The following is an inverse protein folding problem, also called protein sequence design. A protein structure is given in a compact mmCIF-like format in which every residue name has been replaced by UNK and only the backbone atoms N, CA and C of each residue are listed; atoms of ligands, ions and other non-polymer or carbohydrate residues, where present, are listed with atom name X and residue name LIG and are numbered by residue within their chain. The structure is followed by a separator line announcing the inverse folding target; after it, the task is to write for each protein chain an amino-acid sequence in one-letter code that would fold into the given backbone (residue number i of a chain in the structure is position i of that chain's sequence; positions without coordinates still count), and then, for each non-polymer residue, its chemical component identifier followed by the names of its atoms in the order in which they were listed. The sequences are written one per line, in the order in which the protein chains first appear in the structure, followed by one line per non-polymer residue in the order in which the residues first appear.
data_IF_580092521051
#
_entry.id   IF_580092521051
#
_cell.length_a   1.000
_cell.length_b   1.000
_cell.length_c   1.000
_cell.angle_alpha   90.00
_cell.angle_beta   90.00
_cell.angle_gamma   90.00
#
_symmetry.space_group_name_H-M   'P 1'
#
loop_
_entity.id
_entity.type
_entity.pdbx_description
1 polymer ?
#
# COMPACT_ATOMS: atom_id res chain seq x y z
N UNK A 1 -65.50 6.85 -34.77
CA UNK A 1 -64.43 6.17 -34.72
C UNK A 1 -63.06 6.47 -34.02
N UNK A 2 -63.11 6.42 -32.84
CA UNK A 2 -62.73 6.96 -32.06
C UNK A 2 -60.82 5.86 -31.66
N UNK A 3 -59.86 6.54 -32.27
CA UNK A 3 -58.69 5.80 -31.88
C UNK A 3 -58.01 6.00 -30.75
N UNK A 4 -57.99 5.26 -29.66
CA UNK A 4 -57.18 5.50 -28.46
C UNK A 4 -55.87 4.82 -28.81
N UNK A 5 -54.60 5.58 -29.18
CA UNK A 5 -53.36 5.44 -28.99
C UNK A 5 -52.90 5.37 -27.79
N UNK A 6 -52.28 4.16 -27.44
CA UNK A 6 -52.07 3.39 -25.88
C UNK A 6 -50.10 4.19 -26.18
N UNK A 7 -50.13 5.09 -25.01
CA UNK A 7 -48.21 5.14 -25.18
C UNK A 7 -48.12 4.43 -23.74
N UNK A 8 -46.59 3.49 -24.41
CA UNK A 8 -46.21 2.27 -23.42
C UNK A 8 -45.25 3.42 -22.91
N UNK A 9 -44.72 4.01 -21.77
CA UNK A 9 -43.68 3.99 -21.20
C UNK A 9 -42.89 2.82 -20.77
N UNK A 10 -42.11 2.73 -21.42
CA UNK A 10 -41.04 1.59 -21.11
C UNK A 10 -39.95 2.64 -20.17
N UNK A 11 -40.30 2.15 -18.63
CA UNK A 11 -39.17 2.88 -17.77
C UNK A 11 -37.89 1.90 -17.81
N UNK A 12 -36.90 2.43 -18.64
CA UNK A 12 -35.31 2.06 -18.66
C UNK A 12 -34.96 2.02 -17.33
N UNK A 13 -34.79 1.07 -16.28
CA UNK A 13 -34.25 0.77 -15.38
C UNK A 13 -32.55 0.91 -15.71
N UNK A 14 -32.26 1.97 -15.23
CA UNK A 14 -30.87 1.37 -15.14
C UNK A 14 -30.46 0.93 -14.12
N UNK A 15 -29.93 0.41 -14.00
CA UNK A 15 -29.42 -0.49 -13.53
C UNK A 15 -27.69 -0.65 -12.87
N UNK A 16 -27.37 0.48 -12.13
CA UNK A 16 -26.26 0.70 -12.15
C UNK A 16 -25.39 -0.26 -11.49
N UNK A 17 -25.06 -0.89 -11.83
CA UNK A 17 -24.01 -1.97 -11.45
C UNK A 17 -22.90 -1.15 -10.30
N UNK A 18 -22.49 -0.72 -9.52
CA UNK A 18 -21.39 -0.74 -8.74
C UNK A 18 -21.04 -1.45 -8.68
N UNK A 19 -19.95 -1.61 -9.16
CA UNK A 19 -19.16 -3.30 -8.92
C UNK A 19 -18.48 -2.86 -7.35
N UNK A 20 -19.03 -3.25 -6.51
CA UNK A 20 -18.57 -3.19 -5.05
C UNK A 20 -16.87 -3.83 -4.86
N UNK A 21 -16.19 -2.81 -4.91
CA UNK A 21 -14.95 -3.44 -4.87
C UNK A 21 -14.55 -3.77 -3.93
N UNK A 22 -13.98 -5.25 -4.27
CA UNK A 22 -13.86 -6.25 -3.53
C UNK A 22 -12.73 -6.38 -2.32
N UNK A 23 -13.35 -6.39 -0.83
CA UNK A 23 -12.68 -6.18 0.11
C UNK A 23 -11.56 -6.86 0.27
N UNK A 24 -10.59 -6.18 0.63
CA UNK A 24 -8.85 -7.16 0.40
C UNK A 24 -8.87 -7.49 1.92
N UNK A 25 -8.05 -8.72 2.46
CA UNK A 25 -7.07 -8.89 3.51
C UNK A 25 -5.59 -8.27 3.26
N UNK A 26 -5.78 -7.16 4.26
CA UNK A 26 -3.94 -6.40 4.10
C UNK A 26 -3.69 -6.62 5.35
N UNK A 27 -2.65 -7.26 5.13
CA UNK A 27 -1.16 -7.79 6.59
C UNK A 27 -0.77 -6.63 6.55
N UNK A 28 -0.49 -5.92 7.68
CA UNK A 28 0.58 -5.01 7.99
C UNK A 28 1.13 -5.14 8.47
N UNK A 29 2.86 -5.53 8.54
CA UNK A 29 4.13 -5.82 9.02
C UNK A 29 4.86 -4.53 9.24
N UNK A 30 4.39 -4.47 10.27
CA UNK A 30 5.11 -3.38 10.84
C UNK A 30 4.09 -1.92 11.41
N UNK A 31 3.56 -2.34 12.15
CA UNK A 31 2.06 -1.49 12.90
C UNK A 31 2.63 -0.34 13.73
N UNK A 32 3.98 0.04 13.19
CA UNK A 32 4.23 1.85 13.35
C UNK A 32 3.48 3.36 13.15
N UNK A 33 4.27 4.11 13.06
CA UNK A 33 3.74 5.46 12.49
C UNK A 33 2.92 5.29 11.21
N UNK A 34 3.82 4.85 10.01
CA UNK A 34 3.44 4.51 8.84
C UNK A 34 2.29 3.45 8.66
N UNK A 35 2.60 1.93 8.98
CA UNK A 35 1.86 1.10 8.86
C UNK A 35 0.60 1.46 9.58
N UNK A 36 0.88 1.98 11.07
CA UNK A 36 -0.67 2.21 11.76
C UNK A 36 -1.33 3.21 10.79
N UNK A 37 -1.07 4.20 10.29
CA UNK A 37 -1.83 4.89 9.49
C UNK A 37 -2.64 4.43 8.05
N UNK A 38 -1.81 3.47 7.62
CA UNK A 38 -2.31 3.63 6.05
C UNK A 38 -3.31 2.96 6.61
N UNK A 39 -2.91 1.33 7.28
CA UNK A 39 -3.65 -0.05 7.75
C UNK A 39 -5.05 0.77 8.86
N UNK A 40 -5.06 2.08 9.31
CA UNK A 40 -5.91 2.63 9.81
C UNK A 40 -7.01 2.77 8.42
N UNK A 41 -6.53 3.89 7.58
CA UNK A 41 -7.42 4.47 6.03
C UNK A 41 -7.85 3.20 5.47
N UNK A 42 -7.17 2.29 5.35
CA UNK A 42 -7.48 1.28 4.68
C UNK A 42 -8.59 0.35 4.77
N UNK A 43 -9.05 0.22 6.45
CA UNK A 43 -9.64 0.08 7.01
C UNK A 43 -10.96 0.79 7.22
N UNK A 44 -10.74 1.88 7.37
CA UNK A 44 -11.62 2.77 6.88
C UNK A 44 -12.70 2.66 5.61
N UNK A 45 -11.90 2.11 4.99
CA UNK A 45 -12.09 2.46 2.95
C UNK A 45 -12.65 1.06 3.17
N UNK A 46 -13.54 -0.07 4.44
CA UNK A 46 -14.15 -1.23 4.59
C UNK A 46 -13.20 -2.38 4.08
N UNK A 47 -11.74 -2.73 3.69
CA UNK A 47 -10.65 -3.51 3.49
C UNK A 47 -10.55 -4.27 5.57
N UNK A 48 -9.99 -5.73 5.32
CA UNK A 48 -10.11 -6.27 6.09
C UNK A 48 -8.49 -5.97 6.81
N UNK A 49 -7.90 -5.32 7.86
CA UNK A 49 -6.95 -5.25 7.77
C UNK A 49 -6.30 -6.15 9.23
N UNK A 50 -5.31 -6.52 9.60
CA UNK A 50 -4.04 -7.28 10.14
C UNK A 50 -3.00 -6.34 10.81
N UNK A 51 -3.03 -5.81 11.90
CA UNK A 51 -1.83 -4.79 12.08
C UNK A 51 -0.93 -6.32 12.70
N UNK A 52 0.19 -6.08 12.04
CA UNK A 52 1.65 -6.98 13.13
C UNK A 52 2.70 -6.79 13.90
N UNK A 53 3.16 -7.21 15.08
CA UNK A 53 4.18 -6.72 15.35
C UNK A 53 4.27 -7.94 16.44
N UNK A 54 5.81 -7.55 16.93
CA UNK A 54 6.13 -8.99 17.74
C UNK A 54 5.37 -8.89 19.40
N UNK A 55 5.04 -8.03 19.21
CA UNK A 55 3.76 -7.89 20.53
C UNK A 55 2.58 -7.03 20.04
N UNK A 56 1.52 -8.42 19.88
CA UNK A 56 0.11 -7.96 19.58
C UNK A 56 -0.37 -7.26 20.04
N UNK A 57 -0.38 -7.67 21.58
CA UNK A 57 -1.18 -7.32 22.66
C UNK A 57 -0.95 -6.15 22.84
N UNK A 58 -0.25 -5.12 22.69
CA UNK A 58 0.12 -3.45 22.85
C UNK A 58 -0.41 -2.98 21.45
N UNK A 59 -1.33 -3.82 20.23
CA UNK A 59 -1.79 -2.96 19.35
C UNK A 59 -3.14 -2.55 19.40
N UNK A 60 -4.28 -3.00 20.60
CA UNK A 60 -4.98 -3.04 20.89
C UNK A 60 -5.80 -1.40 21.02
N UNK A 61 -5.10 -0.36 21.10
CA UNK A 61 -5.47 0.99 20.97
C UNK A 61 -5.59 1.10 19.62
N UNK A 62 -4.64 0.64 18.99
CA UNK A 62 -4.50 1.13 17.47
C UNK A 62 -5.57 0.24 16.44
N UNK A 63 -5.90 -0.72 16.95
CA UNK A 63 -7.30 -1.91 16.63
C UNK A 63 -8.50 -1.21 16.72
N UNK A 64 -8.27 -0.94 17.88
CA UNK A 64 -9.81 0.15 18.20
C UNK A 64 -10.10 1.22 17.44
N UNK A 65 -9.29 2.46 17.15
CA UNK A 65 -8.83 3.35 16.64
C UNK A 65 -9.38 2.99 14.98
N UNK A 66 -8.71 2.16 14.44
CA UNK A 66 -9.27 1.71 13.08
C UNK A 66 -10.14 0.87 12.90
N UNK A 67 -11.15 0.71 14.10
CA UNK A 67 -12.42 0.14 13.84
C UNK A 67 -12.54 -1.26 13.50
N UNK A 68 -14.05 -1.84 13.24
CA UNK A 68 -14.27 -3.21 13.40
C UNK A 68 -13.52 -3.95 12.46
N UNK A 69 -12.56 -3.27 11.18
CA UNK A 69 -12.56 -4.27 10.19
C UNK A 69 -10.88 -4.30 10.43
N UNK A 70 -10.76 -3.68 11.72
CA UNK A 70 -8.95 -4.58 12.28
C UNK A 70 -8.98 -5.20 13.15
N UNK A 71 -7.65 -5.79 13.37
CA UNK A 71 -7.49 -7.19 13.99
C UNK A 71 -5.54 -6.81 14.70
N UNK A 72 -5.47 -7.45 15.69
CA UNK A 72 -4.15 -7.86 15.76
C UNK A 72 -3.92 -8.89 15.52
N UNK A 73 -2.15 -9.75 15.34
CA UNK A 73 -2.20 -10.57 15.12
C UNK A 73 0.10 -10.55 15.20
N UNK A 74 0.03 -11.64 15.34
CA UNK A 74 1.79 -12.25 14.78
C UNK A 74 2.21 -11.63 13.72
N UNK A 75 3.65 -11.56 13.33
CA UNK A 75 4.07 -11.45 11.86
C UNK A 75 3.91 -12.93 11.24
N UNK A 76 4.14 -14.03 11.90
CA UNK A 76 3.20 -15.18 11.05
C UNK A 76 2.08 -15.55 10.78
N UNK A 77 1.13 -15.06 11.63
CA UNK A 77 -0.37 -14.73 11.05
C UNK A 77 -0.56 -14.39 10.05
N UNK A 78 0.01 -12.98 10.02
CA UNK A 78 -0.32 -11.70 8.82
C UNK A 78 0.57 -12.21 7.63
N UNK A 79 1.50 -12.90 7.58
CA UNK A 79 1.88 -13.30 6.25
C UNK A 79 1.08 -14.44 5.77
N UNK A 80 0.47 -15.54 6.39
CA UNK A 80 -0.62 -16.36 5.76
C UNK A 80 -2.00 -15.98 5.84
N UNK A 81 -2.17 -14.89 6.66
CA UNK A 81 -3.60 -14.27 6.39
C UNK A 81 -3.82 -13.32 5.44
N UNK A 82 -2.97 -12.72 5.04
CA UNK A 82 -3.07 -11.06 3.77
C UNK A 82 -3.34 -11.81 2.56
N UNK A 83 -4.11 -11.33 1.69
CA UNK A 83 -3.71 -11.35 0.15
C UNK A 83 -2.90 -10.50 -0.05
N UNK A 84 -2.86 -9.72 0.45
CA UNK A 84 -1.58 -8.42 0.27
C UNK A 84 -0.96 -8.14 1.93
N UNK A 85 0.71 -8.17 1.52
CA UNK A 85 1.44 -7.38 2.85
C UNK A 85 2.22 -6.60 2.67
N UNK A 86 1.82 -5.58 3.52
CA UNK A 86 2.19 -3.79 3.75
C UNK A 86 3.60 -4.22 4.12
N UNK A 87 4.79 -3.72 4.21
CA UNK A 87 6.11 -4.27 4.63
C UNK A 87 6.24 -2.97 5.21
N UNK A 88 6.31 -2.39 6.15
CA UNK A 88 6.48 -0.69 7.16
C UNK A 88 7.25 -0.81 8.28
N UNK A 89 8.34 -1.61 7.75
CA UNK A 89 9.50 -1.51 8.94
C UNK A 89 10.89 -0.95 9.07
N UNK A 90 12.02 -0.68 9.86
CA UNK A 90 13.19 -0.65 9.57
C UNK A 90 13.60 -1.36 8.89
N UNK A 91 14.61 -0.86 8.08
CA UNK A 91 15.26 -1.60 7.31
C UNK A 91 15.96 -2.52 7.46
N UNK A 92 16.58 -2.41 8.27
CA UNK A 92 17.55 -2.98 10.01
C UNK A 92 16.79 -4.58 9.98
N UNK A 93 15.61 -4.79 10.18
CA UNK A 93 14.98 -5.50 10.61
C UNK A 93 14.70 -6.89 8.97
N UNK A 94 15.33 -6.83 8.11
CA UNK A 94 14.80 -7.31 7.02
C UNK A 94 15.37 -8.57 6.63
N UNK A 95 16.72 -8.49 7.09
CA UNK A 95 17.64 -10.26 7.32
C UNK A 95 16.55 -10.80 8.21
N UNK A 96 15.79 -10.74 9.87
CA UNK A 96 15.47 -11.20 10.24
C UNK A 96 14.34 -12.13 9.89
N UNK A 97 13.30 -10.68 9.78
CA UNK A 97 12.05 -11.27 9.11
C UNK A 97 11.69 -12.19 7.71
N UNK A 98 12.69 -11.76 6.55
CA UNK A 98 13.58 -12.63 5.79
C UNK A 98 13.41 -14.32 5.93
N UNK A 99 14.14 -14.69 6.80
CA UNK A 99 14.47 -15.87 7.45
C UNK A 99 12.52 -16.25 8.12
N UNK A 100 12.01 -15.50 8.88
CA UNK A 100 10.73 -15.89 9.44
C UNK A 100 9.39 -15.83 8.40
N UNK A 101 9.79 -15.51 7.46
CA UNK A 101 8.55 -15.16 6.24
C UNK A 101 8.79 -16.14 4.83
N UNK A 102 10.14 -17.03 5.28
CA UNK A 102 10.28 -17.75 4.07
C UNK A 102 9.32 -18.86 3.67
N UNK A 103 8.50 -18.71 2.34
CA UNK A 103 8.16 -19.08 1.67
C UNK A 103 7.16 -19.20 2.42
N UNK A 104 6.89 -18.27 2.98
CA UNK A 104 4.91 -17.72 3.66
C UNK A 104 4.57 -16.61 2.43
N UNK A 105 5.10 -16.02 1.97
CA UNK A 105 5.13 -14.72 0.49
C UNK A 105 4.61 -15.25 -0.78
N UNK A 106 5.39 -16.52 -1.06
CA UNK A 106 5.39 -16.56 -2.61
C UNK A 106 4.04 -16.32 -3.41
N UNK A 107 4.34 -15.54 -4.26
CA UNK A 107 2.91 -15.36 -5.41
C UNK A 107 1.78 -14.06 -4.51
N UNK A 108 2.81 -13.28 -3.49
CA UNK A 108 1.51 -12.50 -2.44
C UNK A 108 2.04 -11.27 -3.25
N UNK A 109 1.41 -9.98 -3.47
CA UNK A 109 1.68 -8.89 -3.33
C UNK A 109 2.94 -8.25 -2.05
N UNK A 110 3.55 -7.75 -1.99
CA UNK A 110 4.64 -7.14 -1.31
C UNK A 110 4.46 -5.60 -1.61
N UNK A 111 3.82 -4.85 -0.61
CA UNK A 111 3.25 -3.85 -1.10
C UNK A 111 4.65 -2.77 0.61
N UNK A 112 5.43 -2.32 -0.39
CA UNK A 112 7.09 -1.98 0.85
C UNK A 112 6.87 -0.37 0.83
N UNK A 113 6.46 0.06 2.15
CA UNK A 113 6.81 1.43 2.16
C UNK A 113 8.23 1.91 3.01
N UNK A 114 8.68 0.59 3.51
CA UNK A 114 10.18 0.89 4.37
C UNK A 114 11.58 1.85 3.57
N UNK A 115 11.96 2.24 4.21
CA UNK A 115 13.27 2.87 3.73
C UNK A 115 14.60 2.72 4.43
N UNK A 116 15.32 2.33 3.68
CA UNK A 116 16.79 1.95 4.47
C UNK A 116 17.53 3.07 4.67
N UNK A 117 18.06 3.75 5.83
CA UNK A 117 18.78 4.54 6.28
C UNK A 117 19.97 4.27 6.47
N UNK A 118 20.79 4.68 6.91
CA UNK A 118 22.45 4.18 6.74
C UNK A 118 22.98 4.16 8.13
N UNK A 119 22.20 5.41 8.80
CA UNK A 119 22.68 5.97 10.04
C UNK A 119 21.46 5.20 11.07
N UNK A 120 20.27 4.59 10.62
CA UNK A 120 19.65 3.67 11.64
C UNK A 120 19.92 2.34 11.72
N UNK A 121 20.04 1.77 9.80
CA UNK A 121 20.08 0.20 9.81
C UNK A 121 21.50 -0.24 9.54
N UNK A 122 22.10 0.60 9.71
CA UNK A 122 23.70 -0.14 9.61
C UNK A 122 24.02 -0.34 7.82
N UNK A 123 24.70 -1.93 8.20
CA UNK A 123 25.22 -2.45 6.85
C UNK A 123 23.97 -2.81 5.86
N UNK A 124 23.06 -3.45 6.43
CA UNK A 124 21.61 -3.80 5.96
C UNK A 124 21.04 -2.75 5.12
N UNK A 125 21.25 -1.11 5.80
CA UNK A 125 20.47 0.06 5.07
C UNK A 125 21.56 0.67 3.91
N UNK A 126 22.94 0.37 4.15
CA UNK A 126 24.12 0.91 3.32
C UNK A 126 23.83 -0.08 1.69
N UNK A 127 24.25 -1.44 2.07
CA UNK A 127 23.91 -2.51 0.99
C UNK A 127 22.78 -2.48 -0.15
N UNK A 128 21.27 -2.18 1.10
CA UNK A 128 20.48 -2.02 0.19
C UNK A 128 20.43 -0.45 -0.86
N UNK A 129 20.67 0.36 -0.18
CA UNK A 129 20.98 1.40 -1.14
C UNK A 129 21.84 1.65 -2.06
N UNK A 130 23.42 0.89 -1.92
CA UNK A 130 23.96 0.39 -3.24
C UNK A 130 23.62 -0.32 -4.02
N UNK A 131 22.71 -1.64 -3.81
CA UNK A 131 21.97 -2.68 -4.94
C UNK A 131 20.87 -1.75 -5.46
N UNK A 132 20.71 -0.98 -4.95
CA UNK A 132 18.60 -0.30 -5.12
C UNK A 132 18.02 -1.18 -4.52
N UNK A 133 16.99 0.02 -3.85
CA UNK A 133 16.15 -0.67 -2.55
C UNK A 133 15.23 -1.57 -3.11
N UNK A 134 15.09 -1.57 -4.50
CA UNK A 134 13.88 -2.41 -5.13
C UNK A 134 14.41 -4.00 -5.26
N UNK A 135 15.10 -4.21 -6.00
CA UNK A 135 16.00 -5.23 -5.91
C UNK A 135 16.62 -5.84 -4.60
N UNK A 136 16.79 -4.68 -3.74
CA UNK A 136 17.35 -5.27 -2.08
C UNK A 136 15.88 -5.97 -1.52
N UNK A 137 14.91 -5.39 -1.51
CA UNK A 137 13.68 -5.78 -1.23
C UNK A 137 13.19 -6.98 -1.73
N UNK A 138 13.13 -7.83 -3.37
CA UNK A 138 13.02 -9.27 -4.32
C UNK A 138 14.41 -9.94 -3.28
N UNK A 139 15.37 -9.31 -3.07
CA UNK A 139 16.65 -10.74 -2.67
C UNK A 139 16.82 -10.99 -1.72
N UNK A 140 15.79 -10.26 -0.47
CA UNK A 140 15.44 -10.38 1.00
C UNK A 140 13.89 -11.27 1.60
N UNK A 141 13.11 -11.20 0.07
CA UNK A 141 11.81 -11.44 -0.24
C UNK A 141 11.56 -11.78 -1.21
N UNK A 142 11.74 -13.14 -1.97
CA UNK A 142 11.57 -13.56 -3.05
C UNK A 142 10.51 -14.02 -3.58
N UNK A 143 9.77 -14.24 -4.86
CA UNK A 143 8.50 -14.80 -5.47
C UNK A 143 7.50 -13.95 -4.55
N UNK A 144 7.79 -12.57 -4.49
CA UNK A 144 6.54 -11.70 -4.40
C UNK A 144 6.47 -10.91 -5.29
N UNK A 145 5.49 -9.94 -5.90
CA UNK A 145 5.03 -9.45 -6.41
C UNK A 145 5.03 -8.16 -5.81
N UNK A 146 6.12 -7.55 -6.15
CA UNK A 146 6.77 -5.99 -5.41
C UNK A 146 6.07 -4.47 -5.68
N UNK A 147 5.47 -3.79 -5.07
CA UNK A 147 4.88 -2.40 -5.27
C UNK A 147 5.51 -1.95 -4.17
N UNK A 148 5.99 -0.81 -4.25
CA UNK A 148 6.74 0.33 -3.56
C UNK A 148 6.10 1.89 -3.48
N UNK A 149 5.24 2.09 -2.61
CA UNK A 149 4.78 3.54 -2.63
C UNK A 149 4.75 4.07 -1.49
N UNK A 150 4.43 5.56 -1.12
CA UNK A 150 4.56 5.99 0.19
C UNK A 150 5.76 6.40 1.02
N UNK A 151 6.83 6.04 0.47
CA UNK A 151 8.11 6.00 0.92
C UNK A 151 8.52 7.13 1.30
N UNK A 152 8.39 8.39 1.12
CA UNK A 152 9.10 9.61 1.22
C UNK A 152 7.94 10.47 1.86
N UNK A 153 6.88 10.32 2.14
CA UNK A 153 5.39 10.91 3.00
C UNK A 153 5.80 10.70 4.42
N UNK A 154 5.46 11.90 5.33
CA UNK A 154 5.15 11.64 6.48
C UNK A 154 3.51 11.05 6.83
N UNK A 155 3.89 10.26 8.24
CA UNK A 155 2.60 9.77 8.40
C UNK A 155 1.40 10.66 8.56
N UNK A 156 1.97 11.86 9.16
CA UNK A 156 1.04 12.89 9.27
C UNK A 156 0.69 13.11 8.70
N UNK A 157 1.44 13.98 7.26
CA UNK A 157 0.52 13.90 6.08
C UNK A 157 0.27 13.28 5.75
N UNK A 158 0.15 11.37 5.34
CA UNK A 158 -0.34 10.57 4.91
C UNK A 158 -2.10 11.12 5.63
N UNK A 159 -1.90 11.31 7.03
CA UNK A 159 -3.26 11.47 8.04
C UNK A 159 -4.20 12.57 7.20
N UNK A 160 -3.87 13.54 7.31
CA UNK A 160 -3.84 14.74 7.14
C UNK A 160 -4.32 15.02 5.78
N UNK A 161 -3.65 14.75 4.58
CA UNK A 161 -3.76 14.99 3.03
C UNK A 161 -4.69 13.78 2.40
N UNK A 162 -5.06 12.74 2.97
CA UNK A 162 -6.27 11.59 2.44
C UNK A 162 -7.25 12.37 1.96
N UNK A 163 -7.71 12.13 0.75
CA UNK A 163 -9.22 12.20 0.49
C UNK A 163 -8.65 13.97 -0.24
N UNK A 164 -7.72 14.54 -0.26
CA UNK A 164 -7.27 15.73 -0.94
C UNK A 164 -6.67 15.70 -2.20
N UNK A 165 -6.82 15.06 -3.25
CA UNK A 165 -5.96 14.86 -4.27
C UNK A 165 -4.91 14.58 -4.60
N UNK A 166 -4.24 14.38 -3.57
CA UNK A 166 -3.04 14.01 -4.02
C UNK A 166 -2.37 13.26 -4.38
N UNK A 167 -1.06 13.51 -4.79
CA UNK A 167 -0.73 12.09 -6.18
C UNK A 167 0.50 11.63 -5.62
N UNK A 168 1.53 10.18 -5.24
CA UNK A 168 1.71 9.26 -5.01
C UNK A 168 2.51 8.13 -6.14
N UNK A 169 3.62 8.25 -6.09
CA UNK A 169 4.45 7.81 -6.73
C UNK A 169 3.83 5.97 -6.50
N UNK A 170 3.77 5.21 -7.64
CA UNK A 170 3.83 3.87 -7.12
C UNK A 170 4.62 3.02 -8.06
N UNK A 171 5.59 2.52 -7.69
CA UNK A 171 6.91 1.98 -8.18
C UNK A 171 6.45 0.22 -8.54
N UNK A 172 6.32 -0.25 -9.34
CA UNK A 172 6.12 -1.63 -9.57
C UNK A 172 6.27 -2.37 -11.12
N UNK A 173 6.48 -3.07 -11.57
CA UNK A 173 7.00 -3.60 -12.69
C UNK A 173 5.61 -4.58 -13.60
N UNK A 174 4.95 -5.34 -12.74
CA UNK A 174 4.37 -6.72 -13.45
C UNK A 174 3.17 -6.36 -12.84
N UNK A 175 1.80 -7.05 -13.59
CA UNK A 175 0.99 -6.39 -14.00
C UNK A 175 -0.42 -6.35 -12.27
N UNK A 176 0.16 -7.38 -11.56
CA UNK A 176 -0.45 -7.72 -10.35
C UNK A 176 0.04 -6.59 -9.33
N UNK A 177 1.03 -6.52 -9.16
CA UNK A 177 2.20 -5.44 -8.11
C UNK A 177 1.28 -3.77 -8.74
N UNK A 178 1.41 -3.53 -9.93
CA UNK A 178 0.77 -2.35 -10.79
C UNK A 178 -0.90 -2.42 -9.97
N UNK A 179 -2.01 -3.02 -10.49
CA UNK A 179 -2.41 -2.94 -9.82
C UNK A 179 -3.51 -2.80 -8.58
N UNK A 180 -2.24 -4.00 -7.64
CA UNK A 180 -2.84 -3.64 -6.26
C UNK A 180 -2.31 -2.80 -5.45
N UNK A 181 -1.09 -2.26 -6.14
CA UNK A 181 -0.48 -0.96 -5.89
C UNK A 181 -1.02 0.13 -5.72
N UNK A 182 -1.18 0.65 -6.93
CA UNK A 182 -2.68 1.35 -6.88
C UNK A 182 -3.98 1.50 -6.49
N UNK A 183 -4.25 0.31 -6.50
CA UNK A 183 -5.47 0.02 -5.34
C UNK A 183 -5.17 0.35 -4.05
N UNK A 184 -4.14 -0.02 -3.84
CA UNK A 184 -4.25 0.44 -1.94
C UNK A 184 -3.79 1.88 -2.17
N UNK A 185 -3.45 2.64 -3.15
CA UNK A 185 -3.08 4.37 -3.24
C UNK A 185 -4.18 4.75 -3.10
N UNK A 186 -5.32 4.34 -3.61
CA UNK A 186 -6.53 5.19 -3.95
C UNK A 186 -7.63 4.63 -2.84
N UNK A 187 -7.06 3.51 -2.36
CA UNK A 187 -8.33 3.33 -1.18
C UNK A 187 -7.91 3.98 -0.09
N UNK A 188 -6.36 4.46 -0.09
CA UNK A 188 -5.68 5.51 0.78
C UNK A 188 -6.06 6.54 0.98
N UNK A 189 -7.21 7.11 -0.06
CA UNK A 189 -7.48 8.25 -0.40
C UNK A 189 -6.52 9.35 -1.40
N UNK A 190 -5.61 8.58 -1.99
CA UNK A 190 -5.17 9.22 -2.98
C UNK A 190 -4.72 9.32 -4.34
N UNK A 191 -4.09 9.65 -5.43
CA UNK A 191 -4.03 9.74 -6.86
C UNK A 191 -2.32 8.55 -7.26
N UNK A 192 -3.05 7.35 -7.57
CA UNK A 192 -1.62 7.00 -7.62
C UNK A 192 -1.21 6.97 -9.58
N UNK A 193 0.13 7.50 -9.35
CA UNK A 193 1.24 7.27 -10.60
C UNK A 193 1.95 6.58 -10.65
N UNK A 194 1.76 5.70 -11.80
CA UNK A 194 3.04 4.33 -11.89
C UNK A 194 4.34 5.00 -12.42
N UNK A 195 5.01 4.13 -11.99
CA UNK A 195 6.40 4.08 -12.13
C UNK A 195 7.05 2.80 -12.31
N UNK A 196 7.89 2.28 -13.32
CA UNK A 196 9.08 1.63 -13.12
C UNK A 196 9.40 1.05 -12.13
N UNK A 197 9.32 0.10 -11.74
CA UNK A 197 10.50 -0.60 -10.20
C UNK A 197 11.78 -0.46 -10.47
N UNK A 198 12.25 -0.05 -11.28
CA UNK A 198 13.60 0.59 -11.26
C UNK A 198 13.75 2.14 -10.69
N UNK A 199 13.26 2.65 -10.81
CA UNK A 199 13.13 3.91 -10.39
C UNK A 199 12.67 4.89 -9.43
N UNK A 200 12.53 3.34 -7.83
CA UNK A 200 12.09 3.55 -7.01
C UNK A 200 12.81 4.05 -5.43
N UNK A 201 14.12 4.73 -6.09
CA UNK A 201 15.07 5.12 -5.65
C UNK A 201 14.93 6.38 -5.77
N UNK A 202 14.12 7.03 -6.57
CA UNK A 202 13.46 8.65 -6.59
C UNK A 202 12.53 8.44 -5.32
N UNK A 203 11.71 7.66 -5.36
CA UNK A 203 10.93 8.11 -4.13
C UNK A 203 11.16 7.77 -2.75
N UNK A 204 12.34 7.60 -2.74
CA UNK A 204 13.15 7.42 -1.46
C UNK A 204 13.44 9.16 -0.65
N UNK A 205 13.58 9.69 0.37
CA UNK A 205 13.51 10.63 0.91
C UNK A 205 14.48 11.03 0.73
N UNK A 206 14.28 12.33 0.14
CA UNK A 206 15.47 12.94 -0.47
C UNK A 206 15.48 13.07 -2.28
N UNK A 207 14.70 12.19 -2.67
CA UNK A 207 14.81 11.93 -4.07
C UNK A 207 14.02 12.81 -4.76
N UNK A 208 14.16 12.73 -6.32
CA UNK A 208 13.33 13.85 -6.78
C UNK A 208 11.76 13.31 -6.76
N UNK A 209 10.97 12.37 -6.74
CA UNK A 209 9.85 12.68 -6.33
C UNK A 209 9.75 12.10 -4.53
N UNK A 210 10.56 12.47 -4.30
CA UNK A 210 9.73 12.70 -2.73
C UNK A 210 8.89 13.39 -2.00
N UNK A 211 7.74 13.41 -1.19
CA UNK A 211 6.54 14.51 -1.02
C UNK A 211 5.34 13.78 -1.50
N UNK A 212 4.64 14.51 -0.95
CA UNK A 212 3.21 15.36 -1.57
C UNK A 212 3.27 16.75 -2.76
N UNK A 213 2.45 15.55 -4.08
CA UNK A 213 2.55 16.69 -5.37
C UNK A 213 0.83 16.34 -5.78
N UNK A 214 0.12 17.58 -6.53
CA UNK A 214 -0.43 17.43 -7.24
C UNK A 214 -0.48 16.62 -8.49
N UNK A 215 -1.33 15.94 -8.92
CA UNK A 215 -1.06 15.11 -10.43
C UNK A 215 -0.30 15.46 -11.70
N UNK A 216 -1.05 17.07 -11.47
CA UNK A 216 0.09 17.63 -12.51
C UNK A 216 0.87 18.19 -11.97
N UNK A 217 1.56 18.41 -10.84
CA UNK A 217 2.50 18.83 -10.46
C UNK A 217 3.93 17.27 -10.91
N UNK A 218 3.31 16.23 -10.69
CA UNK A 218 4.40 14.73 -10.87
C UNK A 218 4.07 14.33 -11.99
N UNK A 219 3.26 14.70 -12.61
CA UNK A 219 3.42 14.46 -14.59
C UNK A 219 4.41 15.36 -14.89
N UNK A 220 4.11 16.86 -14.52
CA UNK A 220 5.25 17.67 -14.58
C UNK A 220 6.87 17.50 -14.45
N UNK A 221 6.93 16.93 -13.14
CA UNK A 221 8.29 16.27 -13.29
C UNK A 221 8.94 15.16 -13.87
N UNK A 222 7.82 14.24 -14.71
CA UNK A 222 7.91 13.38 -15.12
C UNK A 222 8.24 13.53 -16.84
N UNK A 223 8.16 15.04 -17.17
CA UNK A 223 8.21 15.74 -18.89
C UNK A 223 6.92 14.42 -19.58
N UNK A 224 6.05 14.56 -19.11
CA UNK A 224 4.32 14.14 -19.59
C UNK A 224 3.06 15.33 -19.32
#
# INVERSE_FOLDING_TARGET
MSRILFLIFATMVLCTSQAMAQTLKISVIGAGKVGGTLGTLWAKAGHAVMFSSRHPEALTGLVNAAGPNARAGSVSDAATWGDVIVLSVPYGAMPVLSEQLKGKLDGKVLFSTSNPFSGRDGDVGRKALETGVALADQQYLPGVHLARAFNAVGYAAMKDQSGQNKAIPVFADDAHAREMGTRLVRDAGFVPVLFPLARAHEGLPGGPLSGLWSEAELKRKLGL
#
